data_IF_689707796896
#
_entry.id   IF_689707796896
#
_cell.length_a   1.000
_cell.length_b   1.000
_cell.length_c   1.000
_cell.angle_alpha   90.00
_cell.angle_beta   90.00
_cell.angle_gamma   90.00
#
_symmetry.space_group_name_H-M   'P 1'
#
loop_
_entity.id
_entity.type
_entity.pdbx_description
1 polymer ?
#
# COMPACT_ATOMS: atom_id res chain seq x y z
N UNK A 1 -7.22 9.66 16.45
CA UNK A 1 -6.05 9.72 16.34
C UNK A 1 -6.32 9.81 14.70
N UNK A 2 -4.99 10.45 14.01
CA UNK A 2 -4.82 10.66 12.86
C UNK A 2 -4.53 9.54 12.12
N UNK A 3 -4.93 9.34 10.99
CA UNK A 3 -4.82 8.11 9.93
C UNK A 3 -3.01 8.21 9.45
N UNK A 4 -2.72 7.25 9.22
CA UNK A 4 -1.39 7.42 8.72
C UNK A 4 -1.33 6.39 7.58
N UNK A 5 -0.52 6.84 6.33
CA UNK A 5 0.00 6.29 5.07
C UNK A 5 1.16 5.67 5.31
N UNK A 6 1.37 3.82 4.96
CA UNK A 6 2.16 3.01 4.75
C UNK A 6 2.16 2.74 3.88
N UNK A 7 3.56 2.80 3.03
CA UNK A 7 3.62 2.67 1.37
C UNK A 7 5.38 1.97 1.58
N UNK A 8 4.75 0.58 0.94
CA UNK A 8 5.66 -0.50 0.85
C UNK A 8 6.80 -0.02 -0.72
N UNK A 9 8.03 0.71 -0.31
CA UNK A 9 8.19 1.27 -1.64
C UNK A 9 9.03 1.07 -2.47
N UNK A 10 9.63 -0.29 -2.03
CA UNK A 10 10.76 -1.18 -2.93
C UNK A 10 9.35 -1.69 -4.01
N UNK A 11 8.36 -1.58 -4.00
CA UNK A 11 7.58 -2.40 -5.21
C UNK A 11 6.67 -1.29 -5.55
N UNK A 12 6.55 -0.12 -5.26
CA UNK A 12 6.01 1.25 -5.74
C UNK A 12 6.57 2.10 -6.76
N UNK A 13 6.08 1.81 -7.51
CA UNK A 13 6.14 2.52 -9.03
C UNK A 13 6.58 4.19 -8.38
N UNK A 14 7.47 5.16 -9.45
CA UNK A 14 7.33 6.50 -8.92
C UNK A 14 6.61 7.02 -8.85
N UNK A 15 5.32 7.27 -10.37
CA UNK A 15 4.28 7.62 -10.71
C UNK A 15 3.23 7.54 -9.49
N UNK A 16 3.41 6.53 -8.93
CA UNK A 16 2.42 6.46 -7.73
C UNK A 16 3.02 7.15 -6.19
N UNK A 17 4.20 6.85 -5.95
CA UNK A 17 4.68 7.59 -5.07
C UNK A 17 4.28 9.34 -5.49
N UNK A 18 4.76 10.04 -6.40
CA UNK A 18 4.79 11.35 -6.40
C UNK A 18 2.81 11.82 -6.52
N UNK A 19 1.55 10.79 -6.53
CA UNK A 19 0.17 10.78 -6.73
C UNK A 19 0.03 10.71 -4.28
N UNK A 20 0.77 10.12 -3.84
CA UNK A 20 1.05 9.68 -2.75
C UNK A 20 1.55 11.18 -1.89
N UNK A 21 3.02 11.32 -2.60
CA UNK A 21 3.36 12.84 -1.66
C UNK A 21 2.47 13.97 -1.87
N UNK A 22 1.73 14.15 -3.23
CA UNK A 22 1.01 15.03 -3.24
C UNK A 22 -0.28 15.31 -2.39
N UNK A 23 -0.67 13.78 -2.38
CA UNK A 23 -1.61 13.94 -1.32
C UNK A 23 -1.43 14.08 -0.15
N UNK A 24 -0.38 13.35 0.44
CA UNK A 24 -0.06 13.51 2.23
C UNK A 24 -0.06 15.02 2.44
N UNK A 25 0.90 15.69 1.61
CA UNK A 25 1.11 17.17 1.62
C UNK A 25 -0.09 18.18 1.50
N UNK A 26 -0.81 17.95 0.71
CA UNK A 26 -2.16 18.46 0.31
C UNK A 26 -2.76 18.28 1.61
N UNK A 27 -3.31 17.07 2.26
CA UNK A 27 -4.32 16.89 3.08
C UNK A 27 -3.37 16.64 4.80
N UNK A 28 -2.03 17.30 4.56
CA UNK A 28 -1.50 16.86 6.23
C UNK A 28 -1.45 15.49 6.89
N UNK A 29 -1.10 14.58 6.09
CA UNK A 29 -1.45 12.71 6.67
C UNK A 29 0.18 12.68 6.09
N UNK A 30 0.94 12.36 7.64
CA UNK A 30 1.75 11.49 7.49
C UNK A 30 1.98 10.47 7.04
N UNK A 31 3.13 10.12 5.94
CA UNK A 31 3.16 9.09 4.73
C UNK A 31 4.42 8.64 4.51
N UNK A 32 4.40 7.23 5.20
CA UNK A 32 5.72 6.32 6.17
C UNK A 32 6.25 5.57 4.26
N UNK A 33 7.30 6.11 3.77
CA UNK A 33 8.37 5.15 3.03
C UNK A 33 8.89 4.41 3.16
N UNK A 34 8.48 3.03 3.27
CA UNK A 34 9.24 2.15 3.68
C UNK A 34 10.19 1.52 2.95
N UNK A 35 11.07 0.65 2.86
CA UNK A 35 12.12 0.03 1.86
C UNK A 35 13.44 -0.56 2.45
N UNK A 36 13.89 -1.49 2.17
CA UNK A 36 15.27 -1.96 2.26
C UNK A 36 16.35 -1.79 1.96
N UNK A 37 15.81 -0.51 1.21
CA UNK A 37 17.30 0.43 0.58
C UNK A 37 16.81 2.36 0.52
N UNK A 38 17.85 2.91 0.58
CA UNK A 38 17.75 4.38 0.79
C UNK A 38 16.72 4.80 -0.31
N UNK A 39 15.65 5.92 0.21
CA UNK A 39 14.81 6.56 -0.57
C UNK A 39 14.87 7.72 -1.25
N UNK A 40 14.43 7.70 -2.57
CA UNK A 40 15.10 9.49 -2.60
C UNK A 40 13.42 10.03 -2.78
N UNK A 41 12.92 10.58 -0.81
CA UNK A 41 11.87 11.49 -1.22
C UNK A 41 12.01 12.69 -1.31
N UNK A 42 11.67 13.35 -2.14
CA UNK A 42 11.06 14.62 -2.15
C UNK A 42 11.07 15.39 -0.69
N UNK A 43 11.62 16.26 -0.04
CA UNK A 43 11.61 17.05 1.80
C UNK A 43 10.26 17.17 1.73
N UNK A 44 9.50 16.85 2.86
CA UNK A 44 8.26 17.42 3.22
C UNK A 44 7.69 16.77 4.50
N UNK A 45 7.15 17.90 5.26
CA UNK A 45 6.91 17.89 6.65
C UNK A 45 6.25 16.54 7.10
N UNK A 46 5.31 15.98 6.25
CA UNK A 46 4.27 15.02 6.69
C UNK A 46 4.84 13.75 5.86
N UNK A 47 6.35 13.60 5.05
CA UNK A 47 6.90 12.36 4.11
C UNK A 47 7.78 11.94 5.33
N UNK A 48 7.82 11.11 5.45
CA UNK A 48 9.10 9.83 6.53
C UNK A 48 10.01 9.05 5.48
N UNK A 49 10.63 8.47 5.00
CA UNK A 49 11.49 7.55 4.39
C UNK A 49 12.20 6.79 5.55
N UNK A 50 11.61 5.09 5.42
CA UNK A 50 12.45 4.81 7.04
C UNK A 50 13.03 3.80 5.68
N UNK A 51 14.35 3.41 6.24
CA UNK A 51 15.29 2.07 5.50
C UNK A 51 15.41 1.38 6.73
N UNK A 52 14.99 -0.24 6.34
CA UNK A 52 14.99 -0.73 6.96
C UNK A 52 15.96 -1.88 6.66
N UNK A 53 16.46 -3.30 7.65
CA UNK A 53 17.57 -3.68 7.39
C UNK A 53 17.74 -4.48 5.70
N UNK A 54 18.58 -5.26 5.16
CA UNK A 54 18.59 -5.71 4.20
C UNK A 54 18.03 -7.14 4.12
N UNK A 55 17.13 -7.47 4.41
CA UNK A 55 16.68 -8.67 4.43
C UNK A 55 15.23 -8.52 4.40
N UNK A 56 14.74 -10.04 3.52
CA UNK A 56 13.76 -10.07 2.34
C UNK A 56 12.21 -9.63 3.19
N UNK A 57 11.82 -9.48 4.32
CA UNK A 57 10.93 -9.61 5.21
C UNK A 57 10.83 -7.86 6.23
N UNK A 58 11.88 -7.45 6.34
CA UNK A 58 12.07 -6.04 7.46
C UNK A 58 11.36 -5.15 6.88
N UNK A 59 11.05 -4.59 5.73
CA UNK A 59 10.26 -3.43 5.51
C UNK A 59 8.58 -4.12 5.41
N UNK A 60 8.23 -5.47 5.23
CA UNK A 60 6.75 -6.01 5.44
C UNK A 60 6.50 -6.12 7.08
N UNK A 61 7.60 -6.71 8.36
CA UNK A 61 7.59 -6.43 9.41
C UNK A 61 7.47 -4.95 10.09
N UNK A 62 8.12 -4.04 9.24
CA UNK A 62 8.00 -2.88 9.85
C UNK A 62 6.50 -2.32 9.45
N UNK A 63 6.26 -2.89 8.95
CA UNK A 63 4.45 -2.27 8.44
C UNK A 63 3.78 -2.89 9.66
N UNK A 64 3.63 -4.17 9.42
CA UNK A 64 3.03 -4.88 10.54
C UNK A 64 3.04 -4.59 11.65
N UNK A 65 4.03 -4.18 12.20
CA UNK A 65 4.36 -4.05 13.72
C UNK A 65 3.81 -2.89 14.22
N UNK A 66 3.66 -1.62 13.03
CA UNK A 66 2.88 -0.04 13.16
C UNK A 66 1.78 0.28 12.62
N UNK A 67 1.54 -0.44 11.67
CA UNK A 67 -0.01 -0.07 10.66
C UNK A 67 -1.04 -0.51 11.92
N UNK A 68 -2.16 0.71 11.95
CA UNK A 68 -3.24 0.48 13.05
C UNK A 68 -4.32 0.50 12.07
N UNK A 69 -5.55 -0.27 12.75
CA UNK A 69 -7.14 0.48 12.38
C UNK A 69 -7.17 1.70 11.99
N UNK A 70 -7.58 1.79 10.60
CA UNK A 70 -7.90 3.24 10.10
C UNK A 70 -6.74 3.62 9.57
N UNK A 71 -5.69 3.14 9.56
CA UNK A 71 -4.66 3.35 8.74
C UNK A 71 -4.55 3.17 6.47
N UNK A 72 -3.98 3.42 5.97
CA UNK A 72 -3.91 2.70 4.99
C UNK A 72 -2.68 2.39 4.38
N UNK A 73 -2.42 1.13 3.93
CA UNK A 73 -1.32 0.55 3.31
C UNK A 73 -1.12 0.74 1.84
N UNK A 74 -0.09 0.67 0.94
CA UNK A 74 -0.48 -0.07 -0.24
C UNK A 74 0.92 -0.79 -0.62
N UNK A 75 1.25 -1.59 -1.19
CA UNK A 75 1.84 -2.71 -1.14
C UNK A 75 1.11 -3.60 -2.36
N UNK A 76 1.65 -4.66 -3.00
CA UNK A 76 1.61 -5.35 -3.96
C UNK A 76 1.64 -6.96 -3.89
N UNK A 77 2.45 -6.75 -2.51
CA UNK A 77 2.82 -7.73 -1.50
C UNK A 77 1.76 -8.60 -0.72
N UNK A 78 1.30 -10.03 -1.88
CA UNK A 78 0.14 -10.52 -1.11
C UNK A 78 -0.01 -11.26 0.30
N UNK A 79 0.66 -11.95 0.47
CA UNK A 79 1.05 -12.51 1.94
C UNK A 79 0.65 -10.86 2.68
N UNK A 80 1.49 -10.07 2.66
CA UNK A 80 1.71 -9.08 3.39
C UNK A 80 0.16 -8.37 4.06
N UNK A 81 -0.69 -8.05 2.53
CA UNK A 81 -2.07 -7.92 2.35
C UNK A 81 -3.06 -8.46 3.22
N UNK A 82 -2.58 -9.72 3.10
CA UNK A 82 -3.43 -10.66 4.15
C UNK A 82 -3.69 -10.53 5.44
N UNK A 83 -2.00 -10.62 5.63
CA UNK A 83 -1.85 -10.17 6.96
C UNK A 83 -2.94 -8.81 7.70
N UNK A 84 -2.49 -8.15 7.14
CA UNK A 84 -2.66 -6.42 7.43
C UNK A 84 -4.55 -6.21 6.98
N UNK A 85 -5.03 -7.10 5.74
CA UNK A 85 -6.40 -7.26 5.74
C UNK A 85 -7.25 -7.86 7.53
N UNK A 86 -6.51 -9.06 7.06
CA UNK A 86 -6.90 -10.02 8.43
C UNK A 86 -7.34 -9.49 10.00
N UNK A 87 -6.42 -8.16 9.97
CA UNK A 87 -6.12 -7.12 11.50
C UNK A 87 -6.94 -5.83 11.19
N UNK A 88 -7.86 -6.26 10.44
CA UNK A 88 -8.88 -4.74 9.84
C UNK A 88 -8.27 -3.52 9.56
N UNK A 89 -6.85 -3.53 8.41
CA UNK A 89 -6.14 -2.66 7.82
C UNK A 89 -6.85 -2.36 6.69
N UNK A 90 -6.91 -1.33 6.38
CA UNK A 90 -7.42 -0.85 4.48
C UNK A 90 -6.06 -1.50 3.75
N UNK A 91 -5.99 -1.86 3.04
CA UNK A 91 -4.64 -1.74 1.98
C UNK A 91 -5.49 -2.08 0.69
N UNK A 92 -4.59 -1.45 -0.55
CA UNK A 92 -4.59 -0.79 -1.75
C UNK A 92 -3.39 -1.24 -2.25
N UNK A 93 -3.17 -1.84 -3.47
CA UNK A 93 -2.05 -1.66 -4.73
C UNK A 93 -2.38 -0.87 -5.62
N UNK A 94 -0.74 -0.58 -6.13
CA UNK A 94 -0.36 0.25 -7.00
C UNK A 94 -1.41 0.59 -8.09
N UNK A 95 -1.47 -0.75 -8.18
CA UNK A 95 -2.80 -0.62 -9.60
C UNK A 95 -4.70 -0.25 -9.28
N UNK A 96 -4.36 0.44 -8.19
CA UNK A 96 -6.26 0.85 -8.18
C UNK A 96 -6.99 -0.65 -7.52
N UNK A 97 -6.41 -1.43 -6.62
CA UNK A 97 -7.22 -2.35 -6.25
C UNK A 97 -7.67 -2.37 -4.73
N UNK A 98 -8.09 -2.52 -4.56
CA UNK A 98 -8.43 -2.44 -3.23
C UNK A 98 -8.90 -4.09 -2.56
N UNK A 99 -8.23 -4.47 -1.36
CA UNK A 99 -7.69 -5.83 -1.31
C UNK A 99 -8.75 -5.88 0.33
N UNK A 100 -9.63 -6.99 0.42
CA UNK A 100 -11.21 -7.05 1.41
C UNK A 100 -10.88 -8.83 1.69
N UNK A 101 -11.67 -8.72 2.80
CA UNK A 101 -11.60 -10.55 3.46
C UNK A 101 -11.92 -11.74 1.93
N UNK A 102 -12.85 -11.10 1.27
CA UNK A 102 -13.21 -12.27 0.31
C UNK A 102 -12.07 -12.20 -0.72
N UNK A 103 -11.55 -10.78 -1.30
CA UNK A 103 -11.13 -11.20 -2.36
C UNK A 103 -9.26 -11.21 -2.49
N UNK A 104 -8.79 -11.29 -0.63
CA UNK A 104 -7.34 -11.22 -0.62
C UNK A 104 -6.66 -13.13 -0.80
N UNK A 105 -8.24 -13.83 -0.35
CA UNK A 105 -8.09 -15.38 -0.24
C UNK A 105 -8.02 -15.30 -1.77
N UNK A 106 -8.56 -15.61 -2.57
CA UNK A 106 -8.67 -15.51 -3.85
C UNK A 106 -7.32 -15.10 -4.96
N UNK A 107 -6.89 -13.99 -4.37
CA UNK A 107 -5.33 -13.35 -4.55
C UNK A 107 -4.62 -14.06 -4.43
N UNK A 108 -4.57 -14.87 -2.99
CA UNK A 108 -3.37 -15.72 -2.33
C UNK A 108 -2.90 -17.07 -3.24
N UNK A 109 -4.36 -17.43 -3.67
CA UNK A 109 -4.25 -18.94 -4.21
C UNK A 109 -4.04 -18.60 -5.44
N UNK A 110 -4.23 -17.67 -6.58
CA UNK A 110 -3.31 -17.30 -7.39
C UNK A 110 -1.81 -17.30 -7.58
N UNK A 111 -1.71 -16.38 -6.74
CA UNK A 111 -0.47 -16.02 -6.54
C UNK A 111 0.38 -17.26 -5.58
N UNK A 112 -0.11 -18.11 -5.36
CA UNK A 112 0.70 -19.45 -5.21
C UNK A 112 0.73 -20.69 -6.05
N UNK A 113 -0.46 -20.61 -7.00
CA UNK A 113 -0.66 -21.39 -7.95
C UNK A 113 0.35 -20.59 -9.16
N UNK A 114 0.67 -19.51 -9.41
CA UNK A 114 1.65 -19.09 -10.17
C UNK A 114 3.19 -19.25 -9.84
N UNK A 115 3.32 -19.05 -8.47
CA UNK A 115 4.55 -19.60 -8.00
C UNK A 115 4.98 -21.07 -8.22
N UNK A 116 3.63 -21.82 -8.01
CA UNK A 116 3.96 -23.32 -8.16
C UNK A 116 4.44 -23.62 -10.10
N UNK A 117 3.74 -22.79 -10.82
CA UNK A 117 4.07 -22.75 -11.92
C UNK A 117 5.21 -22.27 -12.20
N UNK A 118 5.64 -21.25 -12.16
CA UNK A 118 7.45 -20.93 -12.48
C UNK A 118 7.88 -21.92 -11.71
N UNK A 119 7.97 -22.78 -10.49
CA UNK A 119 8.68 -23.53 -9.55
C UNK A 119 8.56 -25.27 -10.93
N UNK A 120 7.77 -25.14 -11.53
CA UNK A 120 7.54 -26.85 -12.29
C UNK A 120 8.04 -25.71 -13.89
N UNK A 121 8.54 -24.76 -14.18
CA UNK A 121 9.27 -24.15 -15.48
C UNK A 121 8.32 -23.77 -16.47
N UNK A 122 7.15 -24.02 -15.66
CA UNK A 122 5.73 -23.14 -17.01
C UNK A 122 5.76 -21.84 -16.53
N UNK A 123 6.15 -20.90 -17.59
CA UNK A 123 5.93 -19.76 -17.18
C UNK A 123 4.95 -19.06 -17.45
N UNK A 124 3.88 -18.41 -16.41
CA UNK A 124 2.96 -18.17 -16.65
C UNK A 124 2.96 -17.16 -18.16
N UNK A 125 1.82 -16.42 -18.92
CA UNK A 125 1.95 -15.47 -19.57
C UNK A 125 2.48 -14.02 -18.67
N UNK A 126 3.62 -13.24 -19.33
CA UNK A 126 3.68 -12.07 -18.39
C UNK A 126 2.82 -11.23 -18.57
N UNK A 127 2.66 -10.54 -16.93
CA UNK A 127 1.54 -9.55 -16.34
C UNK A 127 1.73 -8.00 -17.50
N UNK A 128 0.77 -7.80 -18.13
CA UNK A 128 1.10 -6.47 -18.89
C UNK A 128 1.83 -5.30 -17.39
N UNK A 129 2.82 -4.76 -18.42
CA UNK A 129 3.46 -3.10 -17.79
C UNK A 129 2.64 -2.15 -16.98
N UNK A 130 3.41 -1.91 -16.23
CA UNK A 130 2.22 -0.68 -15.49
C UNK A 130 2.21 0.11 -16.43
N UNK A 131 1.29 0.92 -16.61
CA UNK A 131 0.88 2.24 -17.66
C UNK A 131 0.15 3.20 -17.12
N UNK A 132 -0.75 3.82 -18.14
CA UNK A 132 -1.27 5.02 -17.71
C UNK A 132 -2.33 4.78 -17.29
N UNK A 133 -3.19 4.01 -17.44
CA UNK A 133 -4.57 2.91 -17.03
C UNK A 133 -4.46 2.95 -15.32
N UNK A 134 -3.36 1.90 -15.42
CA UNK A 134 -2.85 2.05 -14.01
C UNK A 134 -2.91 2.93 -13.14
N UNK A 135 -2.21 4.01 -13.46
CA UNK A 135 -1.74 5.41 -12.97
C UNK A 135 -2.99 6.17 -12.70
N UNK A 136 -4.20 5.83 -13.82
CA UNK A 136 -5.61 7.07 -13.31
C UNK A 136 -6.20 5.83 -12.28
N UNK A 137 -6.38 4.56 -12.24
CA UNK A 137 -7.06 3.85 -11.50
C UNK A 137 -6.19 3.98 -10.12
N UNK A 138 -5.27 3.96 -10.38
CA UNK A 138 -4.51 4.39 -8.58
C UNK A 138 -5.07 5.48 -8.23
N UNK A 139 -5.10 6.50 -8.81
CA UNK A 139 -5.48 7.77 -8.59
C UNK A 139 -6.82 7.80 -7.85
N UNK A 140 -7.85 7.40 -8.84
CA UNK A 140 -8.98 6.89 -8.42
C UNK A 140 -9.56 6.47 -7.17
N UNK A 141 -9.06 5.13 -7.29
CA UNK A 141 -9.45 4.31 -5.44
C UNK A 141 -8.27 4.95 -4.53
N UNK A 142 -7.38 5.69 -4.86
CA UNK A 142 -6.61 6.19 -3.20
C UNK A 142 -7.16 7.20 -3.16
N UNK A 143 -7.48 7.87 -4.21
CA UNK A 143 -8.75 9.50 -3.50
C UNK A 143 -9.82 8.65 -2.67
N UNK A 144 -10.63 7.61 -3.35
CA UNK A 144 -11.79 7.27 -2.56
C UNK A 144 -11.61 6.64 -1.25
N UNK A 145 -10.45 6.04 -1.57
CA UNK A 145 -10.10 5.08 -0.26
C UNK A 145 -9.59 6.07 1.03
N UNK A 146 -9.09 7.31 0.60
CA UNK A 146 -8.45 7.89 1.46
C UNK A 146 -9.60 9.00 1.98
N UNK A 147 -10.25 9.40 1.39
CA UNK A 147 -11.39 10.32 1.68
C UNK A 147 -12.38 9.17 2.85
N UNK A 148 -12.38 8.31 2.29
CA UNK A 148 -13.65 7.10 3.12
C UNK A 148 -12.77 7.11 4.38
N UNK A 149 -11.47 6.58 4.39
CA UNK A 149 -10.52 6.98 5.89
C UNK A 149 -10.66 8.13 6.25
N UNK A 150 -10.64 9.08 5.77
CA UNK A 150 -10.68 10.41 6.67
C UNK A 150 -12.06 10.82 7.34
N UNK A 151 -12.84 10.87 6.76
CA UNK A 151 -14.59 10.65 7.29
C UNK A 151 -14.45 9.46 8.59
N UNK A 152 -14.30 8.13 8.08
CA UNK A 152 -14.07 7.46 8.89
C UNK A 152 -13.52 7.66 10.65
N UNK A 153 -12.18 8.40 10.27
CA UNK A 153 -11.39 8.83 11.23
C UNK A 153 -11.68 10.63 11.57
N UNK A 154 -12.57 10.80 11.13
CA UNK A 154 -12.87 12.44 11.65
C UNK A 154 -13.28 12.50 12.89
N UNK A 155 -13.02 13.12 14.00
CA UNK A 155 -13.24 13.63 15.12
C UNK A 155 -14.40 13.36 14.96
N UNK A 156 -15.30 12.90 16.04
CA UNK A 156 -16.88 13.02 16.00
C UNK A 156 -17.05 14.41 16.81
N UNK A 157 -17.30 15.62 15.99
CA UNK A 157 -17.45 16.59 16.27
C UNK A 157 -18.98 17.21 16.28
N UNK A 158 -19.74 16.13 16.73
CA UNK A 158 -20.69 16.53 16.67
C UNK A 158 -20.95 17.53 17.68
N UNK A 159 -20.46 17.42 17.50
CA UNK A 159 -20.44 18.02 17.85
C UNK A 159 -21.20 18.50 18.13
N UNK A 160 -20.65 17.95 17.95
CA UNK A 160 -21.88 18.18 18.82
C UNK A 160 -21.49 18.17 18.78
#
# INVERSE_FOLDING_TARGET
>A
MAMKIWVDADSCPRQVRVIIVRAANKKKILAYFVANRPIALIAGEYLVAVECEKTDQAADNYILERALPGDLVITRDIPLAKQLVDAGITVINDRGEEFNPNTINTRLSIRNFMYELNAAGLKPESTARFNKKDIQKFAACFDTVLHRLLVQNAPCSNGG
#
